data_IF_499992703534
#
_entry.id   IF_499992703534
#
_cell.length_a   1.000
_cell.length_b   1.000
_cell.length_c   1.000
_cell.angle_alpha   90.00
_cell.angle_beta   90.00
_cell.angle_gamma   90.00
#
_symmetry.space_group_name_H-M   'P 1'
#
loop_
_entity.id
_entity.type
_entity.pdbx_description
1 polymer ?
#
# COMPACT_ATOMS: atom_id res chain seq x y z
N UNK A 1 -1.72 -11.13 -21.76
CA UNK A 1 -2.55 -10.55 -20.79
C UNK A 1 -2.14 -9.04 -20.61
N UNK A 2 -3.62 -7.98 -20.97
CA UNK A 2 -3.44 -6.75 -21.12
C UNK A 2 -3.73 -6.11 -20.09
N UNK A 3 -2.74 -5.44 -18.94
CA UNK A 3 -3.85 -4.94 -18.11
C UNK A 3 -4.89 -3.62 -18.21
N UNK A 4 -6.00 -3.63 -17.39
CA UNK A 4 -7.07 -2.41 -17.87
C UNK A 4 -7.15 -1.52 -17.38
N UNK A 5 -5.76 -1.06 -16.43
CA UNK A 5 -5.44 0.00 -15.57
C UNK A 5 -4.27 0.52 -15.52
N UNK A 6 -3.79 1.97 -15.39
CA UNK A 6 -2.21 2.11 -15.48
C UNK A 6 -1.35 2.00 -14.87
N UNK A 7 -0.39 1.77 -15.82
CA UNK A 7 1.00 1.19 -14.73
C UNK A 7 2.06 2.40 -15.10
N UNK A 8 2.93 2.18 -14.38
CA UNK A 8 3.70 3.71 -14.18
C UNK A 8 5.19 2.64 -14.11
N UNK A 9 6.40 4.17 -14.63
CA UNK A 9 7.54 3.40 -14.95
C UNK A 9 8.15 2.25 -13.47
N UNK A 10 9.21 2.19 -13.75
CA UNK A 10 9.98 0.75 -12.71
C UNK A 10 10.40 1.41 -11.69
N UNK A 11 10.31 1.58 -10.71
CA UNK A 11 11.26 2.51 -9.21
C UNK A 11 11.01 1.95 -8.32
N UNK A 12 12.14 2.50 -6.99
CA UNK A 12 11.76 1.94 -5.51
C UNK A 12 10.87 2.47 -5.03
N UNK A 13 10.19 1.57 -3.86
CA UNK A 13 9.43 1.55 -3.09
C UNK A 13 9.09 1.71 -1.47
N UNK A 14 10.97 1.63 -0.88
CA UNK A 14 11.42 1.64 0.41
C UNK A 14 13.42 1.86 -0.24
N UNK A 15 14.01 2.12 1.04
CA UNK A 15 14.93 2.67 0.49
C UNK A 15 15.41 4.23 0.78
N UNK A 16 16.67 4.41 0.29
CA UNK A 16 17.03 5.88 0.21
C UNK A 16 15.96 6.92 -0.66
N UNK A 17 16.25 6.27 -2.19
CA UNK A 17 15.61 6.20 -3.60
C UNK A 17 14.07 6.00 -3.88
N UNK A 18 13.21 5.89 -2.99
CA UNK A 18 12.13 5.52 -2.51
C UNK A 18 11.10 6.89 -3.55
N UNK A 19 10.46 6.36 -4.21
CA UNK A 19 9.53 7.77 -4.60
C UNK A 19 8.73 7.80 -3.85
N UNK A 20 8.57 9.23 -3.70
CA UNK A 20 8.12 10.44 -2.69
C UNK A 20 6.53 10.00 -2.36
N UNK A 21 5.69 9.23 -2.95
CA UNK A 21 4.28 8.81 -3.07
C UNK A 21 4.29 7.82 -1.61
N UNK A 22 5.06 6.77 -2.20
CA UNK A 22 5.35 5.76 -1.14
C UNK A 22 6.01 6.37 0.10
N UNK A 23 6.83 7.42 0.13
CA UNK A 23 7.06 7.91 1.67
C UNK A 23 5.77 8.50 2.18
N UNK A 24 5.17 8.57 1.31
CA UNK A 24 3.54 9.75 1.94
C UNK A 24 3.28 8.43 2.27
N UNK A 25 2.53 7.62 1.77
CA UNK A 25 1.52 6.65 1.50
C UNK A 25 2.48 5.57 2.86
N UNK A 26 3.31 5.20 3.05
CA UNK A 26 3.58 4.15 4.39
C UNK A 26 4.00 5.06 5.63
N UNK A 27 3.61 5.83 5.75
CA UNK A 27 3.33 7.51 6.96
C UNK A 27 2.23 7.33 7.39
N UNK A 28 1.15 7.22 6.36
CA UNK A 28 0.04 7.51 6.74
C UNK A 28 -1.06 6.63 7.35
N UNK A 29 -0.74 5.47 7.56
CA UNK A 29 -1.62 4.10 7.36
C UNK A 29 -0.38 3.38 8.67
N UNK A 30 -0.75 2.90 9.79
CA UNK A 30 -0.15 1.77 10.65
C UNK A 30 -0.19 0.53 9.58
N UNK A 31 1.25 0.15 10.04
CA UNK A 31 1.83 -1.17 9.28
C UNK A 31 0.30 -2.31 9.38
N UNK A 32 0.32 -3.16 8.48
CA UNK A 32 -1.09 -4.22 8.83
C UNK A 32 -0.23 -5.10 9.30
N UNK A 33 0.86 -5.47 9.51
CA UNK A 33 1.45 -6.89 10.38
C UNK A 33 2.90 -5.66 11.57
N UNK A 34 2.48 -6.33 13.18
CA UNK A 34 3.62 -5.91 14.05
C UNK A 34 4.69 -6.60 13.74
N UNK A 35 5.43 -7.41 12.71
CA UNK A 35 6.30 -8.39 12.72
C UNK A 35 7.29 -7.24 11.70
N UNK A 36 8.17 -7.26 12.16
CA UNK A 36 9.56 -6.37 11.22
C UNK A 36 9.85 -7.70 10.82
N UNK A 37 9.58 -8.61 9.32
CA UNK A 37 10.39 -9.93 9.28
C UNK A 37 11.44 -9.27 8.25
N UNK A 38 12.70 -8.88 9.32
CA UNK A 38 13.73 -9.30 8.30
C UNK A 38 14.04 -10.17 7.19
N UNK A 39 13.85 -9.88 6.25
CA UNK A 39 14.54 -11.09 5.09
C UNK A 39 15.76 -10.70 4.95
N UNK A 40 16.83 -11.87 5.00
CA UNK A 40 17.82 -11.97 4.44
C UNK A 40 18.47 -11.27 3.01
N UNK A 41 17.34 -10.97 2.00
CA UNK A 41 17.24 -10.94 0.98
C UNK A 41 16.69 -9.24 0.62
N UNK A 42 16.80 -8.13 1.49
CA UNK A 42 16.42 -6.64 1.28
C UNK A 42 17.36 -6.39 0.44
N UNK A 43 16.51 -6.06 -0.44
CA UNK A 43 17.23 -4.73 -1.35
C UNK A 43 17.76 -3.81 -1.41
N UNK A 44 16.99 -2.99 -0.17
CA UNK A 44 17.00 -1.78 -0.26
C UNK A 44 17.75 -1.23 1.71
N UNK A 45 18.20 -0.30 1.68
CA UNK A 45 18.56 0.50 2.74
C UNK A 45 18.00 2.18 3.13
N UNK A 46 18.14 2.50 4.28
CA UNK A 46 18.18 2.30 5.59
C UNK A 46 16.71 1.06 5.61
N UNK A 47 16.44 0.18 6.00
CA UNK A 47 14.94 -0.58 6.70
C UNK A 47 14.03 0.44 7.53
N UNK A 48 13.21 0.30 7.22
CA UNK A 48 12.24 0.93 7.90
C UNK A 48 10.74 0.38 8.67
N UNK A 49 10.23 0.91 9.94
CA UNK A 49 9.12 -0.13 10.34
C UNK A 49 7.63 -0.01 9.29
N UNK A 50 7.67 1.08 8.44
CA UNK A 50 6.56 1.27 7.64
C UNK A 50 6.92 1.31 6.44
N UNK A 51 8.20 0.16 6.11
CA UNK A 51 8.51 -0.32 4.84
C UNK A 51 7.48 -1.47 4.07
N UNK A 52 7.26 -1.59 2.57
CA UNK A 52 6.40 -2.08 2.19
C UNK A 52 6.90 -4.01 1.65
N UNK A 53 6.35 -4.57 2.80
CA UNK A 53 7.02 -5.63 3.21
C UNK A 53 6.98 -6.44 1.81
N UNK A 54 6.16 -6.78 0.82
CA UNK A 54 6.29 -7.14 -0.46
C UNK A 54 5.85 -6.95 -2.01
N UNK A 55 5.71 -7.47 -2.70
CA UNK A 55 4.63 -7.17 -4.31
C UNK A 55 3.25 -7.30 -3.63
N UNK A 56 2.77 -6.78 -4.17
CA UNK A 56 1.00 -6.68 -3.99
C UNK A 56 0.81 -6.12 -2.89
N UNK A 57 1.24 -5.44 -2.17
CA UNK A 57 0.94 -4.80 -0.84
C UNK A 57 -0.17 -3.38 -1.22
N UNK A 58 -1.41 -2.61 -1.37
CA UNK A 58 -2.28 -2.47 -1.16
C UNK A 58 -2.42 -0.95 -0.60
N UNK A 59 -3.07 0.07 -0.84
CA UNK A 59 -3.12 1.34 -0.25
C UNK A 59 -4.77 1.92 -0.82
N UNK A 60 -5.56 2.36 -0.18
CA UNK A 60 -6.86 3.38 -0.35
C UNK A 60 -6.44 4.64 -0.35
N UNK A 61 -6.82 5.17 -0.68
CA UNK A 61 -6.67 6.92 -1.13
C UNK A 61 -8.16 7.29 -0.96
N UNK A 62 -8.42 8.10 -0.51
CA UNK A 62 -9.96 8.60 -0.74
C UNK A 62 -10.27 9.86 -1.56
N UNK A 63 -11.38 10.34 -1.88
CA UNK A 63 -11.30 11.33 -3.02
C UNK A 63 -10.76 12.81 -2.39
N UNK A 64 -10.45 13.43 -1.80
CA UNK A 64 -9.95 14.10 -1.34
C UNK A 64 -8.18 14.02 -1.13
N UNK A 65 -7.71 12.95 -1.60
CA UNK A 65 -6.47 12.75 -1.24
C UNK A 65 -5.65 12.12 0.07
N UNK A 66 -6.73 11.35 0.66
CA UNK A 66 -6.29 11.27 2.33
C UNK A 66 -6.16 10.05 2.24
N UNK A 67 -5.07 9.05 2.72
CA UNK A 67 -5.16 7.62 2.80
C UNK A 67 -6.21 6.91 3.68
N UNK A 68 -6.37 6.03 3.51
CA UNK A 68 -7.71 5.64 4.06
C UNK A 68 -7.47 4.00 4.62
N UNK A 69 -6.95 3.33 3.90
CA UNK A 69 -6.27 1.88 4.04
C UNK A 69 -4.90 1.35 3.57
N UNK A 70 -4.36 0.34 4.44
CA UNK A 70 -3.15 -0.45 3.99
C UNK A 70 -3.44 -1.94 3.96
N UNK A 71 -3.37 -2.69 3.13
CA UNK A 71 -3.54 -4.25 3.03
C UNK A 71 -2.77 -4.80 2.77
N UNK A 72 -2.23 -5.76 3.59
CA UNK A 72 -0.90 -6.84 3.47
C UNK A 72 -0.98 -7.49 2.13
N UNK A 73 -0.02 -7.68 1.88
CA UNK A 73 0.47 -8.56 0.16
C UNK A 73 -0.67 -9.60 -0.11
N UNK A 74 -0.50 -10.12 0.83
CA UNK A 74 -1.65 -11.67 0.53
C UNK A 74 -3.23 -11.43 0.55
N UNK A 75 -3.63 -10.07 1.41
CA UNK A 75 -4.90 -10.06 1.49
C UNK A 75 -5.11 -10.32 0.13
N UNK A 76 -6.81 -10.89 0.33
CA UNK A 76 -7.73 -11.75 -0.81
C UNK A 76 -8.07 -10.31 -1.32
N UNK A 77 -8.05 -10.38 -3.16
CA UNK A 77 -8.87 -9.51 -4.25
C UNK A 77 -10.18 -9.17 -3.62
N UNK A 78 -10.55 -10.34 -3.03
CA UNK A 78 -12.54 -10.22 -2.75
C UNK A 78 -12.03 -9.77 -1.43
N UNK A 79 -11.66 -9.34 -0.46
CA UNK A 79 -11.70 -8.53 0.91
C UNK A 79 -11.18 -7.25 0.43
N UNK A 80 -10.41 -6.83 0.03
CA UNK A 80 -9.88 -5.73 -0.50
C UNK A 80 -10.90 -4.94 -1.34
N UNK A 81 -11.91 -5.53 -2.65
CA UNK A 81 -12.99 -5.04 -3.20
C UNK A 81 -14.02 -4.96 -1.60
N UNK A 82 -14.40 -5.66 -1.19
CA UNK A 82 -15.38 -5.51 -0.17
C UNK A 82 -15.23 -4.40 0.94
N UNK A 83 -13.98 -4.19 1.38
CA UNK A 83 -13.82 -3.50 1.91
C UNK A 83 -14.26 -1.48 1.55
N UNK A 84 -13.35 -1.45 -0.29
CA UNK A 84 -13.64 -0.66 -0.94
C UNK A 84 -15.64 -0.20 -0.75
N UNK A 85 -16.15 -1.47 -1.14
CA UNK A 85 -17.95 -0.88 -1.29
C UNK A 85 -18.05 -0.62 0.22
N UNK A 86 -17.23 -1.05 1.23
CA UNK A 86 -17.88 -0.39 2.53
C UNK A 86 -17.30 1.36 2.63
N UNK A 87 -16.52 1.35 2.40
CA UNK A 87 -15.81 2.52 2.39
C UNK A 87 -16.72 3.56 1.65
N UNK A 88 -17.42 2.82 0.31
CA UNK A 88 -18.09 3.88 -0.77
C UNK A 88 -19.45 4.13 -0.32
N UNK A 89 -19.73 3.32 0.57
CA UNK A 89 -21.28 3.14 0.61
C UNK A 89 -21.48 4.60 2.17
N UNK A 90 -20.41 4.59 2.46
CA UNK A 90 -20.35 5.92 4.16
C UNK A 90 -20.60 7.37 2.94
N UNK A 91 -20.32 7.89 2.08
CA UNK A 91 -20.86 8.79 1.07
C UNK A 91 -21.50 8.83 0.34
N UNK A 92 -22.70 7.67 0.35
CA UNK A 92 -24.05 7.62 0.03
C UNK A 92 -25.28 7.98 0.85
N UNK A 93 -25.00 7.92 2.18
CA UNK A 93 -25.87 8.08 3.62
C UNK A 93 -25.80 9.56 3.82
N UNK A 94 -24.97 10.56 3.11
CA UNK A 94 -24.95 11.91 3.41
C UNK A 94 -25.33 12.35 1.97
#
# INVERSE_FOLDING_TARGET
FLPNFQLFAKGDVNGENEQKIFTFLKRSCPHPSETVVMSKHTFWEPIKVHDIRWNFEKFLVGPDGIPVMRWFHQAPVSTVKSDIMAYLSHFKTI
#
